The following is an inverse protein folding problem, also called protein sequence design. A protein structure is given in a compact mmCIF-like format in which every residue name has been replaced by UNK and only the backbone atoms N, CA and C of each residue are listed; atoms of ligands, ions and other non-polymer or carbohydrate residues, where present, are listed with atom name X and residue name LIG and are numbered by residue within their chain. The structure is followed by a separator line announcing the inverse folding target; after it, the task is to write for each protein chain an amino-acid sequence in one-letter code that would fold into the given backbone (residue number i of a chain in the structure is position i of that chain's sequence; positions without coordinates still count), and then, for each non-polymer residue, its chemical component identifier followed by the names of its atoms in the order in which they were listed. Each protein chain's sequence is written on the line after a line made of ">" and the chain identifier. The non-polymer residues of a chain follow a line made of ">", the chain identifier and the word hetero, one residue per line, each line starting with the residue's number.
data_IF_129018836693
#
_entry.id   IF_129018836693
#
_cell.length_a   1.000
_cell.length_b   1.000
_cell.length_c   1.000
_cell.angle_alpha   90.00
_cell.angle_beta   90.00
_cell.angle_gamma   90.00
#
_symmetry.space_group_name_H-M   'P 1'
#
loop_
_entity.id
_entity.type
_entity.pdbx_description
1 polymer ?
#
# COMPACT_ATOMS: atom_id res chain seq x y z
N UNK A 1 10.04 27.68 11.58
CA UNK A 1 9.03 28.08 11.27
C UNK A 1 7.28 26.84 11.81
N UNK A 2 7.68 25.50 11.23
CA UNK A 2 6.65 24.68 11.73
C UNK A 2 7.13 24.25 12.90
N UNK A 3 8.13 23.87 13.01
CA UNK A 3 8.79 23.17 14.43
C UNK A 3 8.41 24.11 15.83
N UNK A 4 8.33 25.56 15.37
CA UNK A 4 8.26 26.80 16.24
C UNK A 4 6.73 26.65 16.54
N UNK A 5 6.02 26.56 15.68
CA UNK A 5 4.30 26.36 15.55
C UNK A 5 4.10 24.90 16.30
N UNK A 6 4.74 24.07 16.91
CA UNK A 6 4.90 23.36 17.32
C UNK A 6 4.57 21.52 17.12
N UNK A 7 5.23 21.87 15.46
CA UNK A 7 4.63 20.46 14.76
C UNK A 7 5.69 19.63 15.65
N UNK A 8 5.75 18.06 16.06
CA UNK A 8 6.25 17.13 16.53
C UNK A 8 7.06 16.39 15.46
N UNK A 9 7.09 16.45 14.39
CA UNK A 9 7.82 15.76 13.14
C UNK A 9 7.40 16.61 11.84
N UNK A 10 8.44 16.59 10.93
CA UNK A 10 8.22 16.79 9.72
C UNK A 10 8.77 15.79 8.66
N UNK A 11 7.46 15.95 7.42
CA UNK A 11 8.18 15.50 6.08
C UNK A 11 9.15 16.21 5.44
N UNK A 12 10.11 15.63 4.72
CA UNK A 12 10.63 16.16 3.91
C UNK A 12 10.42 15.36 2.41
N UNK A 13 10.06 15.86 1.54
CA UNK A 13 9.93 15.31 -0.04
C UNK A 13 10.14 15.82 -1.22
N UNK A 14 11.34 15.21 -1.99
CA UNK A 14 11.73 15.83 -2.68
C UNK A 14 13.22 16.48 -2.76
N UNK A 15 13.45 16.32 -1.32
CA UNK A 15 14.97 17.16 -1.18
C UNK A 15 15.87 16.39 -1.31
N UNK A 16 17.07 17.54 -1.56
CA UNK A 16 18.75 17.19 -2.26
C UNK A 16 19.08 16.14 -1.20
N UNK A 17 19.94 15.47 -1.08
CA UNK A 17 20.65 14.78 -0.17
C UNK A 17 20.70 15.74 0.72
N UNK A 18 21.96 16.58 0.46
CA UNK A 18 22.46 17.10 1.29
C UNK A 18 22.37 18.03 2.45
N UNK A 19 21.16 18.79 1.52
CA UNK A 19 20.13 19.83 2.23
C UNK A 19 19.14 19.01 3.01
N UNK A 20 18.78 17.77 2.97
CA UNK A 20 18.00 16.82 3.79
C UNK A 20 18.57 16.50 4.88
N UNK A 21 20.09 16.08 4.58
CA UNK A 21 20.92 15.94 6.05
C UNK A 21 21.32 17.23 6.70
N UNK A 22 21.07 18.43 6.09
CA UNK A 22 21.78 19.71 6.87
C UNK A 22 20.07 20.20 7.75
N UNK A 23 19.08 19.89 7.19
CA UNK A 23 17.85 20.41 7.98
C UNK A 23 17.70 19.31 9.04
N UNK A 24 17.78 17.81 8.93
CA UNK A 24 17.78 17.12 9.89
C UNK A 24 18.71 17.31 11.35
N UNK A 25 19.99 17.95 10.85
CA UNK A 25 20.82 18.37 11.74
C UNK A 25 20.56 19.23 12.61
N UNK A 26 19.77 20.02 11.87
CA UNK A 26 19.36 21.60 12.59
C UNK A 26 17.71 21.73 13.47
N UNK A 27 17.26 20.42 13.08
CA UNK A 27 15.94 20.22 13.57
C UNK A 27 15.68 19.70 14.79
N UNK A 28 15.29 19.65 15.87
CA UNK A 28 14.48 19.08 17.03
C UNK A 28 13.99 17.80 17.16
N UNK A 29 13.10 18.57 16.41
CA UNK A 29 11.62 17.23 16.05
C UNK A 29 12.30 16.41 14.61
N UNK A 30 11.83 15.00 14.63
CA UNK A 30 12.19 13.80 13.66
C UNK A 30 11.70 14.56 12.23
N UNK A 31 12.67 14.25 11.28
CA UNK A 31 12.20 14.20 10.11
C UNK A 31 12.22 12.95 9.10
N UNK A 32 11.12 12.96 8.39
CA UNK A 32 10.61 12.06 7.46
C UNK A 32 11.01 12.31 6.60
N UNK A 33 11.92 11.37 5.62
CA UNK A 33 11.91 11.32 4.02
C UNK A 33 11.14 10.42 3.15
N UNK A 34 10.64 10.95 2.02
CA UNK A 34 10.70 10.54 0.61
C UNK A 34 10.87 11.06 -0.39
N UNK A 35 12.31 10.50 -0.94
CA UNK A 35 12.80 10.89 -1.99
C UNK A 35 13.66 12.12 -1.34
N UNK A 36 14.35 12.31 -0.12
CA UNK A 36 15.10 12.94 0.50
C UNK A 36 16.32 12.32 1.25
N UNK A 37 17.03 11.06 0.92
CA UNK A 37 17.84 10.39 1.00
C UNK A 37 17.77 9.48 2.29
N UNK A 38 18.96 9.47 2.41
CA UNK A 38 19.35 8.42 3.62
C UNK A 38 19.21 8.89 5.76
N UNK A 39 19.55 10.53 5.51
CA UNK A 39 20.41 11.40 6.39
C UNK A 39 18.37 11.76 7.66
N UNK A 40 17.68 11.25 6.98
CA UNK A 40 16.14 11.82 7.40
C UNK A 40 16.15 11.05 8.67
N UNK A 41 15.62 11.05 10.12
CA UNK A 41 15.41 10.31 11.33
C UNK A 41 14.84 8.83 11.07
N UNK A 42 13.49 8.95 9.97
CA UNK A 42 12.63 8.14 9.62
C UNK A 42 12.06 8.43 7.91
N UNK A 43 11.80 7.29 7.35
CA UNK A 43 11.47 6.81 5.67
C UNK A 43 9.71 6.83 5.66
N UNK A 44 9.29 7.38 4.54
CA UNK A 44 7.96 6.99 4.04
C UNK A 44 7.54 6.56 2.85
N UNK A 45 7.50 6.04 2.49
CA UNK A 45 6.58 5.63 1.53
C UNK A 45 5.46 5.27 0.76
N UNK A 46 4.43 5.36 -0.58
CA UNK A 46 3.30 5.15 -0.75
C UNK A 46 3.08 3.86 -0.85
N UNK A 47 2.20 3.52 -0.17
CA UNK A 47 2.09 1.71 -0.29
C UNK A 47 1.44 1.13 -2.03
N UNK A 48 0.86 1.54 -2.69
CA UNK A 48 1.25 1.46 -3.72
C UNK A 48 2.20 1.35 -4.39
N UNK A 49 3.39 2.58 -4.09
CA UNK A 49 4.52 2.00 -5.01
C UNK A 49 5.68 1.27 -4.46
N UNK A 50 5.60 1.03 -3.35
CA UNK A 50 6.24 -0.02 -2.35
C UNK A 50 5.61 -1.46 -2.71
N UNK A 51 5.12 -1.69 -3.56
CA UNK A 51 3.88 -2.91 -3.43
C UNK A 51 3.16 -3.05 -4.86
N UNK A 52 4.11 -2.16 -5.59
CA UNK A 52 3.89 -2.18 -7.35
C UNK A 52 2.74 -2.40 -7.57
N UNK A 53 1.77 -2.06 -7.39
CA UNK A 53 0.32 -2.14 -7.50
C UNK A 53 -0.26 -1.03 -8.98
N UNK A 54 0.70 0.08 -9.51
CA UNK A 54 1.01 0.69 -10.06
C UNK A 54 1.65 0.21 -11.31
N UNK A 55 0.57 0.04 -12.39
CA UNK A 55 1.70 -0.67 -13.75
C UNK A 55 2.22 0.21 -14.22
N UNK A 56 2.40 1.24 -14.90
CA UNK A 56 3.31 1.94 -15.67
C UNK A 56 4.06 3.32 -14.94
N UNK A 57 3.82 2.99 -13.74
CA UNK A 57 4.75 4.35 -13.24
C UNK A 57 5.03 4.22 -11.66
N UNK A 58 6.07 4.41 -11.44
CA UNK A 58 6.69 4.56 -10.30
C UNK A 58 7.94 5.61 -9.96
N UNK A 59 7.80 6.38 -8.85
CA UNK A 59 8.56 7.55 -8.49
C UNK A 59 10.08 6.97 -8.44
N UNK A 60 11.10 7.77 -9.22
CA UNK A 60 12.49 7.79 -8.55
C UNK A 60 13.18 7.17 -7.75
N UNK A 61 12.44 8.11 -6.23
CA UNK A 61 12.85 7.43 -4.66
C UNK A 61 12.18 6.40 -4.40
N UNK A 62 11.34 5.84 -5.30
CA UNK A 62 10.39 4.88 -4.50
C UNK A 62 10.92 3.58 -5.25
N UNK A 63 11.51 2.30 -4.73
CA UNK A 63 11.51 1.25 -4.16
C UNK A 63 10.31 0.14 -4.70
N UNK A 64 10.22 -0.78 -5.37
CA UNK A 64 9.42 -1.26 -5.44
C UNK A 64 9.76 -2.75 -4.24
N UNK A 65 9.16 -3.18 -3.76
CA UNK A 65 9.46 -4.40 -2.37
C UNK A 65 8.35 -5.29 -3.31
N UNK A 66 7.28 -5.22 -3.78
CA UNK A 66 6.38 -6.32 -4.59
C UNK A 66 6.12 -6.17 -6.19
N UNK A 67 5.54 -6.84 -6.82
CA UNK A 67 4.69 -6.38 -8.08
C UNK A 67 2.98 -6.61 -8.04
N UNK A 68 2.68 -6.19 -7.23
CA UNK A 68 1.44 -7.39 -7.14
C UNK A 68 0.29 -6.41 -8.11
N UNK A 69 0.85 -5.68 -8.21
CA UNK A 69 -0.46 -5.52 -9.54
C UNK A 69 -0.73 -6.15 -10.60
N UNK A 70 0.22 -6.82 -10.98
CA UNK A 70 -0.05 -8.36 -11.84
C UNK A 70 -0.66 -9.00 -11.36
N UNK A 71 -0.27 -9.85 -10.24
CA UNK A 71 -0.93 -10.79 -9.34
C UNK A 71 -2.67 -10.02 -8.87
N UNK A 72 -2.95 -8.84 -9.11
CA UNK A 72 -3.98 -8.26 -8.56
C UNK A 72 -4.81 -8.53 -10.16
N UNK A 73 -4.19 -8.16 -11.43
CA UNK A 73 -4.92 -8.43 -13.07
C UNK A 73 -5.37 -9.88 -13.01
N UNK A 74 -3.83 -11.04 -12.78
CA UNK A 74 -4.31 -12.33 -12.61
C UNK A 74 -5.09 -13.28 -12.23
N UNK A 75 -5.33 -12.68 -10.85
CA UNK A 75 -6.44 -13.07 -10.18
C UNK A 75 -8.03 -12.51 -10.68
N UNK A 76 -8.26 -11.37 -10.90
CA UNK A 76 -9.50 -10.64 -11.23
C UNK A 76 -9.99 -11.48 -12.91
N UNK A 77 -8.55 -11.85 -13.59
CA UNK A 77 -9.04 -12.38 -15.02
C UNK A 77 -9.38 -13.67 -14.56
N UNK A 78 -8.63 -14.44 -13.40
CA UNK A 78 -9.05 -16.08 -13.46
C UNK A 78 -10.68 -15.90 -12.68
N UNK A 79 -10.45 -15.21 -11.92
CA UNK A 79 -12.24 -15.09 -11.41
C UNK A 79 -13.19 -14.93 -12.40
N UNK A 80 -13.04 -13.78 -13.64
CA UNK A 80 -13.65 -13.83 -14.53
C UNK A 80 -13.95 -14.85 -15.22
N UNK A 81 -12.81 -15.92 -15.69
CA UNK A 81 -12.72 -17.30 -16.57
C UNK A 81 -13.50 -17.98 -15.89
N UNK A 82 -13.33 -18.13 -14.43
CA UNK A 82 -14.16 -19.66 -14.02
C UNK A 82 -15.81 -18.96 -13.56
N UNK A 83 -16.05 -17.62 -13.46
CA UNK A 83 -17.98 -17.11 -13.58
C UNK A 83 -18.06 -17.48 -14.72
N UNK A 84 -17.42 -16.86 -16.19
CA UNK A 84 -18.11 -17.22 -17.40
C UNK A 84 -18.00 -18.57 -17.64
N UNK A 85 -17.00 -20.06 -16.96
CA UNK A 85 -17.14 -21.09 -17.29
C UNK A 85 -18.21 -21.65 -16.44
N UNK A 86 -18.79 -20.97 -15.69
CA UNK A 86 -19.90 -21.87 -14.39
C UNK A 86 -19.00 -22.75 -13.38
N UNK A 87 -17.34 -22.30 -13.25
CA UNK A 87 -17.05 -23.05 -12.15
C UNK A 87 -16.86 -21.93 -10.94
N UNK A 88 -17.44 -21.08 -10.55
CA UNK A 88 -17.28 -20.39 -9.48
C UNK A 88 -19.04 -19.62 -9.64
N UNK A 89 -19.70 -19.45 -8.25
CA UNK A 89 -19.36 -20.02 -7.21
C UNK A 89 -19.62 -21.87 -7.25
N UNK A 90 -18.68 -22.26 -6.37
CA UNK A 90 -19.09 -24.29 -6.15
C UNK A 90 -20.23 -24.36 -5.11
N UNK A 91 -20.38 -25.73 -4.48
CA UNK A 91 -21.34 -25.82 -3.40
C UNK A 91 -20.76 -25.52 -1.99
N UNK A 92 -19.30 -25.07 -2.24
CA UNK A 92 -18.43 -24.90 -0.66
C UNK A 92 -18.61 -22.93 -0.73
N UNK A 93 -19.20 -22.18 -1.80
CA UNK A 93 -19.29 -21.02 -1.50
C UNK A 93 -20.93 -20.79 -1.27
N UNK A 94 -21.66 -21.61 -1.25
CA UNK A 94 -23.39 -21.65 -1.65
C UNK A 94 -23.74 -21.88 0.25
N UNK A 95 -24.66 -21.38 0.82
CA UNK A 95 -25.78 -21.34 1.55
C UNK A 95 -26.13 -22.87 1.82
N UNK A 96 -26.24 -23.63 2.51
CA UNK A 96 -27.68 -24.40 2.31
C UNK A 96 -28.69 -24.17 3.15
N UNK A 97 -30.32 -24.27 2.11
CA UNK A 97 -31.24 -23.80 2.70
C UNK A 97 -31.50 -24.59 3.80
N UNK A 98 -31.87 -23.53 5.06
CA UNK A 98 -31.99 -23.97 6.51
C UNK A 98 -32.66 -25.32 6.59
N UNK A 99 -32.15 -26.35 7.52
CA UNK A 99 -33.02 -27.39 7.71
C UNK A 99 -34.18 -27.41 8.18
N UNK A 100 -35.14 -27.58 7.36
CA UNK A 100 -36.72 -27.64 7.99
C UNK A 100 -36.59 -29.07 8.97
N UNK A 101 -36.66 -28.75 10.19
CA UNK A 101 -37.60 -29.51 10.88
C UNK A 101 -39.09 -30.08 10.92
N UNK A 102 -38.68 -31.49 9.87
CA UNK A 102 -40.16 -31.59 9.83
C UNK A 102 -40.70 -32.17 11.16
N UNK A 103 -41.85 -31.35 11.84
CA UNK A 103 -42.16 -31.54 13.03
C UNK A 103 -43.30 -32.27 12.50
N UNK A 104 -42.74 -33.87 13.04
CA UNK A 104 -43.62 -35.04 13.19
C UNK A 104 -44.81 -34.94 13.58
N UNK A 105 -46.20 -34.62 12.77
CA UNK A 105 -47.61 -34.96 13.37
C UNK A 105 -47.67 -36.90 13.33
#
# INVERSE_FOLDING_TARGET
>A
AVQEAGAFAVVLECIPLDLAAAITAELKIPTIGIGAGVHCDGQVLVLHDLLGLSADWTPRFAKRYAELGQEVVRAAETYVREVKAGAFPTEAQAFAPPKTSTGAA
#
